data_IF_028011875507
#
_entry.id   IF_028011875507
#
_cell.length_a   1.000
_cell.length_b   1.000
_cell.length_c   1.000
_cell.angle_alpha   90.00
_cell.angle_beta   90.00
_cell.angle_gamma   90.00
#
_symmetry.space_group_name_H-M   'P 1'
#
loop_
_entity.id
_entity.type
_entity.pdbx_description
1 polymer ?
#
# COMPACT_ATOMS: atom_id res chain seq x y z
N UNK A 1 -17.21 8.81 9.70
CA UNK A 1 -16.91 8.50 10.53
C UNK A 1 -16.36 7.61 11.14
N UNK A 2 -14.91 7.31 10.27
CA UNK A 2 -13.80 6.36 10.61
C UNK A 2 -13.04 7.05 12.07
N UNK A 3 -13.20 6.33 13.55
CA UNK A 3 -12.51 6.34 14.28
C UNK A 3 -11.88 5.07 14.93
N UNK A 4 -10.90 5.20 15.88
CA UNK A 4 -10.08 4.15 17.04
C UNK A 4 -11.47 3.52 17.45
N UNK A 5 -10.98 2.30 17.35
CA UNK A 5 -11.88 1.69 17.86
C UNK A 5 -13.41 0.72 17.05
N UNK A 6 -13.31 2.05 15.94
CA UNK A 6 -14.80 1.40 15.34
C UNK A 6 -14.34 -0.07 14.24
N UNK A 7 -15.34 -0.63 14.02
CA UNK A 7 -15.55 -1.69 12.73
C UNK A 7 -15.99 -1.10 11.33
N UNK A 8 -14.79 -1.61 10.18
CA UNK A 8 -15.72 -1.08 8.69
C UNK A 8 -15.11 -2.01 8.05
N UNK A 9 -16.35 -2.02 7.00
CA UNK A 9 -15.92 -2.98 6.05
C UNK A 9 -15.44 -2.63 4.53
N UNK A 10 -15.56 -2.68 3.76
CA UNK A 10 -15.14 -2.09 2.42
C UNK A 10 -14.62 -3.07 1.44
N UNK A 11 -15.66 -3.08 0.33
CA UNK A 11 -15.56 -3.96 -1.08
C UNK A 11 -14.31 -3.61 -1.80
N UNK A 12 -13.25 -3.89 -0.99
CA UNK A 12 -11.84 -3.78 -1.18
C UNK A 12 -10.45 -4.61 -0.56
N UNK A 13 -9.65 -5.02 -0.88
CA UNK A 13 -8.63 -5.87 -0.01
C UNK A 13 -7.67 -5.06 0.70
N UNK A 14 -7.61 -4.61 0.65
CA UNK A 14 -6.68 -3.04 0.75
C UNK A 14 -7.50 -1.91 2.10
N UNK A 15 -8.42 -2.25 2.33
CA UNK A 15 -9.53 -1.78 3.17
C UNK A 15 -8.67 -1.93 4.71
N UNK A 16 -7.82 -3.08 5.16
CA UNK A 16 -6.99 -2.88 6.31
C UNK A 16 -6.09 -1.98 6.52
N UNK A 17 -5.86 -0.86 5.18
CA UNK A 17 -5.14 0.21 5.84
C UNK A 17 -5.50 0.77 6.72
N UNK A 18 -7.02 1.06 7.38
CA UNK A 18 -7.32 1.96 8.58
C UNK A 18 -7.10 1.52 9.67
N UNK A 19 -6.58 0.37 9.82
CA UNK A 19 -5.86 -0.36 11.36
C UNK A 19 -4.62 0.46 11.73
N UNK A 20 -4.18 1.20 10.76
CA UNK A 20 -3.13 2.32 11.42
C UNK A 20 -3.74 2.90 12.27
N UNK A 21 -5.11 3.43 11.89
CA UNK A 21 -5.21 4.58 12.84
C UNK A 21 -6.67 3.61 13.40
N UNK A 22 -5.93 2.43 14.02
CA UNK A 22 -6.54 1.56 15.16
C UNK A 22 -7.99 0.81 15.10
N UNK A 23 -8.37 0.77 14.08
CA UNK A 23 -9.93 -0.05 13.22
C UNK A 23 -9.49 -1.00 13.19
N UNK A 24 -10.93 -1.92 13.53
CA UNK A 24 -11.14 -3.32 12.58
C UNK A 24 -11.84 -2.78 11.39
N UNK A 25 -10.63 -2.72 10.03
CA UNK A 25 -10.68 -2.77 8.89
C UNK A 25 -10.80 -3.84 7.90
N UNK A 26 -12.02 -4.48 7.20
CA UNK A 26 -11.59 -6.16 6.67
C UNK A 26 -12.71 -5.66 5.56
N UNK A 27 -11.99 -6.13 4.25
CA UNK A 27 -12.13 -6.22 3.08
C UNK A 27 -13.15 -7.17 2.40
N UNK A 28 -14.03 -7.18 2.18
CA UNK A 28 -15.29 -7.50 1.76
C UNK A 28 -15.93 -7.70 0.09
N UNK A 29 -16.98 -9.09 0.09
CA UNK A 29 -17.76 -8.88 -1.86
C UNK A 29 -18.75 -7.93 -1.40
N UNK A 30 -19.13 -7.56 -2.81
CA UNK A 30 -20.36 -6.36 -2.53
C UNK A 30 -21.28 -6.98 -1.72
N UNK A 31 -22.11 -8.57 -1.67
CA UNK A 31 -22.63 -8.88 -1.21
C UNK A 31 -22.83 -9.14 0.00
N UNK A 32 -21.78 -9.10 1.08
CA UNK A 32 -21.74 -8.48 2.59
C UNK A 32 -21.91 -7.36 2.57
N UNK A 33 -20.93 -6.42 1.52
CA UNK A 33 -21.74 -4.25 1.81
C UNK A 33 -23.16 -4.63 1.52
N UNK A 34 -23.57 -4.76 0.89
CA UNK A 34 -25.02 -5.26 0.84
C UNK A 34 -25.90 -5.62 1.84
N UNK A 35 -25.52 -6.80 2.88
CA UNK A 35 -26.21 -7.04 3.69
C UNK A 35 -26.12 -6.05 4.89
N UNK A 36 -25.39 -5.68 5.57
CA UNK A 36 -24.40 -4.19 6.18
C UNK A 36 -25.63 -3.53 5.89
N UNK A 37 -25.74 -2.95 4.68
CA UNK A 37 -26.54 -1.27 4.03
C UNK A 37 -27.59 -2.29 4.44
N UNK A 38 -28.21 -2.76 4.34
CA UNK A 38 -29.83 -3.42 4.37
C UNK A 38 -30.54 -3.80 5.99
N UNK A 39 -29.16 -3.61 6.84
CA UNK A 39 -29.10 -4.15 8.21
C UNK A 39 -29.35 -5.53 8.55
N UNK A 40 -28.92 -6.59 8.29
CA UNK A 40 -28.96 -7.66 8.11
C UNK A 40 -27.52 -8.36 8.44
N UNK A 41 -27.17 -8.94 9.94
CA UNK A 41 -25.67 -9.09 10.71
C UNK A 41 -24.58 -9.98 9.61
N UNK A 42 -23.65 -9.19 9.49
CA UNK A 42 -22.48 -9.85 8.36
C UNK A 42 -21.91 -10.75 9.63
N UNK A 43 -21.56 -11.69 8.78
CA UNK A 43 -21.36 -13.18 9.49
C UNK A 43 -19.59 -12.95 9.03
N UNK A 44 -18.40 -13.20 10.17
CA UNK A 44 -17.26 -13.48 10.38
C UNK A 44 -16.97 -14.22 11.05
N UNK A 45 -16.09 -15.54 10.25
CA UNK A 45 -15.25 -16.40 11.08
C UNK A 45 -14.41 -15.93 11.97
N UNK A 46 -14.55 -16.60 13.50
CA UNK A 46 -14.05 -15.83 14.22
C UNK A 46 -12.42 -16.23 14.10
N UNK A 47 -11.75 -14.76 13.86
CA UNK A 47 -10.10 -15.18 13.30
C UNK A 47 -9.20 -15.07 14.63
N UNK A 48 -7.59 -16.03 14.11
CA UNK A 48 -7.17 -16.00 14.96
C UNK A 48 -6.08 -14.87 15.31
N UNK A 49 -5.39 -14.66 16.05
CA UNK A 49 -4.39 -13.55 16.47
C UNK A 49 -2.93 -13.55 16.56
N UNK A 50 -2.54 -13.20 14.94
CA UNK A 50 -1.10 -13.39 15.13
C UNK A 50 -0.54 -12.15 15.10
N UNK A 51 0.41 -12.41 16.75
CA UNK A 51 0.95 -10.95 16.94
C UNK A 51 2.60 -10.61 16.96
N UNK A 52 2.78 -9.31 15.99
CA UNK A 52 4.18 -8.72 15.40
C UNK A 52 4.32 -8.17 16.53
N UNK A 53 5.25 -8.80 17.51
CA UNK A 53 6.43 -7.46 18.51
C UNK A 53 7.38 -6.94 17.19
N UNK A 54 7.16 -5.54 17.75
CA UNK A 54 7.92 -4.46 17.21
C UNK A 54 9.27 -3.99 18.59
N UNK A 55 10.27 -4.22 18.26
CA UNK A 55 11.29 -3.31 19.41
C UNK A 55 12.30 -2.64 18.49
N UNK A 56 12.69 -1.79 19.32
CA UNK A 56 14.11 -0.93 18.46
C UNK A 56 13.49 0.41 17.93
N UNK A 57 14.06 0.91 17.37
CA UNK A 57 13.97 1.96 16.42
C UNK A 57 14.39 2.47 15.03
N UNK A 58 13.68 2.15 14.09
CA UNK A 58 13.65 2.18 12.79
C UNK A 58 15.11 3.85 12.24
N UNK A 59 15.81 3.34 11.55
CA UNK A 59 16.87 4.51 10.67
C UNK A 59 17.36 4.64 9.98
N UNK A 60 17.68 5.67 9.37
CA UNK A 60 18.17 5.89 7.96
C UNK A 60 17.38 5.71 7.11
N UNK A 61 17.60 4.50 6.12
CA UNK A 61 16.66 4.23 5.22
C UNK A 61 15.38 3.08 5.34
N UNK A 62 15.41 2.68 6.57
CA UNK A 62 14.71 1.84 6.65
C UNK A 62 13.28 2.57 7.40
N UNK A 63 12.12 1.98 6.52
CA UNK A 63 10.74 2.85 6.24
C UNK A 63 9.81 1.35 6.68
N UNK A 64 8.50 2.26 7.44
CA UNK A 64 7.60 1.19 7.62
C UNK A 64 7.25 0.69 6.78
N UNK A 65 7.43 0.67 5.81
CA UNK A 65 7.10 -0.66 4.21
C UNK A 65 8.19 -1.49 4.69
N UNK A 66 9.37 -1.77 4.99
CA UNK A 66 10.24 -2.46 5.29
C UNK A 66 9.77 -3.49 6.15
N UNK A 67 9.45 -3.25 7.29
CA UNK A 67 8.12 -3.78 8.24
C UNK A 67 7.24 -5.04 7.73
N UNK A 68 6.66 -4.41 6.96
CA UNK A 68 5.51 -5.44 5.93
C UNK A 68 5.99 -6.51 5.09
N UNK A 69 7.37 -5.48 4.57
CA UNK A 69 7.58 -6.50 3.37
C UNK A 69 8.68 -7.70 3.78
N UNK A 70 9.11 -7.28 5.34
CA UNK A 70 9.76 -8.06 5.97
C UNK A 70 8.60 -9.73 7.04
N UNK A 71 7.67 -8.94 7.37
CA UNK A 71 6.72 -9.63 7.80
C UNK A 71 6.02 -10.88 6.57
N UNK A 72 6.06 -9.94 5.30
CA UNK A 72 5.36 -10.38 4.61
C UNK A 72 6.46 -12.17 4.11
N UNK A 73 7.60 -12.05 4.12
CA UNK A 73 8.59 -12.89 3.54
C UNK A 73 8.67 -13.88 4.71
N UNK A 74 8.15 -13.60 6.23
CA UNK A 74 8.20 -14.68 6.84
C UNK A 74 7.19 -15.39 7.02
N UNK A 75 5.86 -14.60 6.58
CA UNK A 75 4.64 -15.59 6.78
C UNK A 75 3.98 -16.01 5.35
N UNK A 76 4.47 -15.69 4.26
CA UNK A 76 4.35 -15.94 2.69
C UNK A 76 2.80 -15.47 2.64
N UNK A 77 2.58 -15.64 1.21
CA UNK A 77 1.23 -15.55 0.95
C UNK A 77 -0.10 -16.25 1.49
N UNK A 78 0.35 -17.25 2.16
CA UNK A 78 -1.02 -17.86 2.93
C UNK A 78 -0.85 -17.43 4.71
N UNK A 79 0.37 -17.08 5.08
CA UNK A 79 0.22 -17.51 6.27
C UNK A 79 -0.29 -16.37 7.35
N UNK A 80 -0.83 -15.64 6.87
CA UNK A 80 -2.04 -14.67 7.59
C UNK A 80 -3.64 -15.38 7.00
N UNK A 81 -3.76 -16.48 6.62
CA UNK A 81 -5.11 -16.64 6.15
C UNK A 81 -6.28 -17.08 7.30
N UNK A 82 -7.49 -16.42 8.04
CA UNK A 82 -8.15 -16.60 8.56
C UNK A 82 -7.68 -16.25 10.32
N UNK A 83 -6.64 -15.07 10.51
CA UNK A 83 -6.25 -14.28 11.38
C UNK A 83 -6.22 -13.14 11.11
N UNK A 84 -6.17 -12.54 12.28
CA UNK A 84 -6.11 -10.51 12.38
C UNK A 84 -4.53 -10.84 12.74
N UNK A 85 -3.36 -9.69 12.22
CA UNK A 85 -2.21 -9.00 12.36
C UNK A 85 -2.18 -8.21 13.41
N UNK A 86 -2.07 -8.68 14.62
CA UNK A 86 -2.11 -7.61 16.03
C UNK A 86 -0.11 -6.95 16.10
N UNK A 87 -0.12 -5.86 15.58
CA UNK A 87 1.16 -5.35 16.33
C UNK A 87 0.98 -4.62 17.45
N UNK A 88 2.49 -4.81 18.48
CA UNK A 88 2.49 -4.50 19.78
C UNK A 88 3.83 -4.12 20.01
N UNK A 89 4.01 -4.50 20.94
CA UNK A 89 5.66 -3.67 21.64
C UNK A 89 6.47 -2.21 21.85
N UNK A 90 7.26 -1.84 22.29
CA UNK A 90 7.90 -0.26 22.34
C UNK A 90 8.18 -0.07 21.04
N UNK A 91 8.55 -0.69 20.00
CA UNK A 91 8.57 -0.31 18.46
C UNK A 91 7.26 0.44 18.02
N UNK A 92 6.19 0.28 18.51
CA UNK A 92 5.53 0.76 17.91
C UNK A 92 4.61 2.26 18.06
N UNK A 93 5.61 3.10 19.21
CA UNK A 93 5.73 4.22 19.44
C UNK A 93 6.19 4.85 18.59
N UNK A 94 7.58 4.55 17.88
CA UNK A 94 8.26 4.91 16.57
C UNK A 94 7.70 5.11 15.51
N UNK A 95 6.39 4.39 14.91
CA UNK A 95 5.85 4.40 13.73
C UNK A 95 4.69 6.18 14.08
N UNK A 96 5.21 6.29 12.71
CA UNK A 96 3.83 7.18 12.65
C UNK A 96 2.31 6.78 11.79
N UNK A 97 1.43 7.73 12.10
CA UNK A 97 -0.17 6.94 11.74
C UNK A 97 -0.25 6.23 10.59
N UNK A 98 0.69 7.14 9.68
CA UNK A 98 0.61 6.96 8.00
C UNK A 98 1.47 5.68 7.66
N UNK A 99 2.36 5.44 8.54
CA UNK A 99 3.32 4.25 8.52
C UNK A 99 2.68 3.16 9.30
N UNK A 100 2.05 2.97 9.99
CA UNK A 100 1.35 2.25 10.61
C UNK A 100 0.11 1.61 9.54
N UNK A 101 -0.74 2.72 8.93
CA UNK A 101 -1.35 2.25 7.91
C UNK A 101 -0.81 1.70 6.44
N UNK A 102 0.37 1.97 6.00
CA UNK A 102 1.02 1.45 5.39
C UNK A 102 1.78 0.17 5.33
N UNK A 103 1.58 -0.27 6.83
CA UNK A 103 1.73 -1.87 7.04
C UNK A 103 0.55 -2.72 7.41
N UNK A 104 -0.46 -2.20 7.56
CA UNK A 104 -1.66 -2.58 7.76
C UNK A 104 -1.99 -2.89 6.08
N UNK A 105 -2.21 -1.96 5.38
CA UNK A 105 -2.54 -2.31 4.03
C UNK A 105 -1.95 -3.40 3.24
N UNK A 106 -0.57 -3.64 3.56
CA UNK A 106 -0.13 -4.83 2.92
C UNK A 106 0.24 -6.08 3.73
N UNK A 107 -0.69 -5.92 5.21
CA UNK A 107 -1.13 -7.26 5.27
C UNK A 107 -2.02 -7.72 4.65
N UNK A 108 -3.30 -7.17 3.49
CA UNK A 108 -3.94 -8.18 2.72
C UNK A 108 -2.83 -9.23 1.73
N UNK A 109 -1.47 -9.50 1.58
CA UNK A 109 -1.17 -10.03 0.57
C UNK A 109 -0.40 -10.78 1.00
N UNK A 110 -0.26 -11.05 2.65
CA UNK A 110 -0.17 -12.43 3.37
C UNK A 110 -1.39 -13.35 3.76
N UNK A 111 -3.03 -12.57 3.29
CA UNK A 111 -4.22 -13.28 3.45
C UNK A 111 -4.84 -13.06 4.96
N UNK A 112 -4.49 -12.08 5.59
CA UNK A 112 -4.77 -11.33 7.09
C UNK A 112 -6.16 -11.24 6.71
N UNK A 113 -7.00 -10.91 7.30
CA UNK A 113 -8.28 -11.01 7.77
C UNK A 113 -8.94 -9.24 7.91
N UNK A 114 -7.32 -8.79 8.26
CA UNK A 114 -7.39 -7.32 8.66
C UNK A 114 -5.82 -7.41 9.53
N UNK A 115 -5.32 -6.14 9.63
CA UNK A 115 -4.26 -5.53 10.69
C UNK A 115 -4.22 -4.51 11.03
N UNK A 116 -4.44 -4.44 12.57
CA UNK A 116 -4.21 -3.40 13.17
C UNK A 116 -3.03 -2.99 14.31
N UNK A 117 -3.12 -1.70 14.81
CA UNK A 117 -2.11 -1.29 15.90
C UNK A 117 -3.13 -1.08 16.97
N UNK A 118 -2.42 -1.01 18.06
CA UNK A 118 -3.09 -0.09 19.35
C UNK A 118 -2.97 1.39 19.21
N UNK A 119 -4.13 1.87 19.68
CA UNK A 119 -4.13 2.97 20.05
C UNK A 119 -2.89 3.89 20.90
N UNK A 120 -2.37 4.87 20.04
CA UNK A 120 -0.99 5.49 20.71
C UNK A 120 -1.02 7.41 20.28
N UNK A 121 -0.43 8.00 20.76
CA UNK A 121 -0.12 9.52 20.39
C UNK A 121 0.06 10.09 19.20
N UNK A 122 0.49 9.31 18.81
CA UNK A 122 0.89 9.00 16.41
C UNK A 122 -0.24 9.25 15.91
N UNK A 123 -1.14 8.41 16.32
CA UNK A 123 -2.95 8.35 15.75
C UNK A 123 -3.69 9.61 16.66
N UNK A 124 -3.50 10.39 17.38
CA UNK A 124 -3.91 11.38 18.47
C UNK A 124 -3.42 12.63 17.52
N UNK A 125 -2.36 12.97 16.96
CA UNK A 125 -1.50 13.73 16.17
C UNK A 125 -2.06 14.19 14.96
N UNK A 126 -1.98 12.29 14.32
CA UNK A 126 -2.69 12.94 12.91
C UNK A 126 -4.11 12.70 13.02
N UNK A 127 -5.25 12.11 13.79
CA UNK A 127 -6.53 12.87 14.01
C UNK A 127 -6.71 14.59 14.35
N UNK A 128 -6.15 14.63 15.45
CA UNK A 128 -5.77 16.66 15.21
C UNK A 128 -5.80 17.23 13.71
N UNK A 129 -4.37 17.01 13.08
CA UNK A 129 -3.79 17.71 11.76
C UNK A 129 -5.28 17.55 10.76
N UNK A 130 -5.76 16.35 11.11
CA UNK A 130 -7.22 15.61 9.81
C UNK A 130 -8.16 16.45 10.46
N UNK A 131 -8.40 17.53 10.90
CA UNK A 131 -9.18 18.06 11.70
C UNK A 131 -10.50 17.60 12.67
N UNK A 132 -9.91 16.49 13.47
CA UNK A 132 -10.67 15.62 13.68
C UNK A 132 -10.13 15.63 15.85
N UNK A 133 -10.23 16.51 16.46
CA UNK A 133 -9.31 16.50 17.40
C UNK A 133 -10.26 15.78 18.41
N UNK A 134 -11.67 16.30 18.57
CA UNK A 134 -12.42 15.22 19.53
C UNK A 134 -12.46 13.75 19.37
N UNK A 135 -12.14 13.64 18.02
CA UNK A 135 -12.14 11.88 18.31
C UNK A 135 -11.09 11.38 19.33
N UNK A 136 -9.87 12.31 18.96
CA UNK A 136 -8.46 12.74 19.44
C UNK A 136 -8.89 12.05 21.54
N UNK A 137 -9.33 13.21 21.48
CA UNK A 137 -9.96 13.41 23.63
C UNK A 137 -10.99 12.28 23.98
N UNK A 138 -11.74 11.61 22.88
CA UNK A 138 -12.67 10.57 23.19
C UNK A 138 -11.74 8.96 23.15
N UNK A 139 -11.01 8.87 22.19
CA UNK A 139 -10.17 7.91 22.17
C UNK A 139 -9.07 7.64 23.53
N UNK A 140 -8.72 8.80 23.90
CA UNK A 140 -7.74 9.03 25.17
C UNK A 140 -8.19 8.92 25.99
N UNK A 141 -9.86 9.15 26.07
CA UNK A 141 -10.58 8.53 27.33
C UNK A 141 -11.20 7.03 27.75
N UNK A 142 -11.10 6.23 26.84
CA UNK A 142 -10.83 5.34 26.28
C UNK A 142 -10.14 4.27 25.96
N UNK A 143 -8.79 4.94 25.96
CA UNK A 143 -7.71 4.18 25.83
C UNK A 143 -7.17 2.76 26.18
N UNK A 144 -8.33 2.33 27.45
CA UNK A 144 -7.80 0.98 27.59
C UNK A 144 -8.98 -0.20 27.25
N UNK A 145 -9.88 0.37 26.68
CA UNK A 145 -10.27 -0.55 25.33
C UNK A 145 -10.02 -0.36 24.07
N UNK A 146 -9.07 0.01 23.70
CA UNK A 146 -8.30 0.62 22.24
C UNK A 146 -6.88 -0.07 22.41
N UNK A 147 -6.27 -0.88 23.47
CA UNK A 147 -5.28 -1.66 23.65
C UNK A 147 -5.51 -2.78 24.17
N UNK A 148 -4.80 -3.79 23.63
CA UNK A 148 -4.58 -4.98 24.33
C UNK A 148 -4.58 -5.34 25.65
N UNK A 149 -4.67 -6.37 26.30
CA UNK A 149 -5.03 -6.37 27.53
C UNK A 149 -3.53 -7.12 28.09
N UNK A 150 -2.78 -6.79 29.35
CA UNK A 150 -1.81 -7.12 29.72
C UNK A 150 -2.04 -8.75 29.65
N UNK A 151 -0.84 -9.40 28.96
CA UNK A 151 -0.90 -10.65 29.05
C UNK A 151 -1.99 -11.26 28.15
N UNK A 152 -2.72 -10.45 26.61
CA UNK A 152 -3.47 -11.25 25.97
C UNK A 152 -2.50 -11.82 25.19
N UNK A 153 -2.98 -12.96 25.08
CA UNK A 153 -2.51 -14.70 24.17
C UNK A 153 -2.62 -13.94 22.79
N UNK A 154 -1.46 -14.56 22.14
CA UNK A 154 -1.54 -14.46 20.38
C UNK A 154 -0.99 -16.25 19.77
N UNK A 155 -1.86 -16.37 18.88
CA UNK A 155 -2.04 -17.89 18.45
C UNK A 155 -0.24 -17.59 17.59
N UNK A 156 0.17 -17.21 17.34
CA UNK A 156 1.65 -17.21 17.08
C UNK A 156 1.99 -15.46 17.65
N UNK A 157 3.88 -15.62 17.59
CA UNK A 157 4.25 -13.71 18.08
C UNK A 157 5.97 -14.15 16.80
N UNK A 158 5.66 -13.25 16.01
CA UNK A 158 6.81 -12.88 15.51
C UNK A 158 7.51 -12.00 15.76
N UNK A 159 8.94 -12.10 16.39
CA UNK A 159 9.29 -10.61 16.95
C UNK A 159 10.32 -9.66 15.62
N UNK A 160 10.32 -8.13 15.65
CA UNK A 160 11.05 -7.63 14.69
C UNK A 160 11.65 -6.83 15.48
N UNK A 161 12.92 -6.77 15.35
CA UNK A 161 13.78 -5.57 15.82
C UNK A 161 14.13 -4.57 14.93
N UNK A 162 13.43 -3.34 14.93
CA UNK A 162 13.65 -2.78 14.34
C UNK A 162 14.91 -1.78 14.16
N UNK A 163 16.10 -2.06 14.84
CA UNK A 163 17.32 -1.67 14.91
C UNK A 163 18.58 -2.21 14.23
N UNK A 164 17.84 -3.47 13.73
CA UNK A 164 18.18 -4.32 12.86
C UNK A 164 17.76 -4.53 11.20
N UNK A 165 16.64 -4.06 11.60
CA UNK A 165 15.97 -3.82 10.07
C UNK A 165 16.28 -2.89 9.30
N UNK A 166 16.81 -3.62 7.90
CA UNK A 166 17.42 -3.13 7.25
C UNK A 166 16.60 -2.65 5.49
N UNK A 167 16.21 -1.89 4.61
CA UNK A 167 15.28 -1.95 3.55
C UNK A 167 15.14 -2.46 2.97
N UNK A 168 13.94 -3.21 2.64
CA UNK A 168 13.36 -4.65 1.46
C UNK A 168 13.31 -4.14 -0.04
N UNK A 169 13.33 -5.17 -0.45
CA UNK A 169 12.56 -5.31 -2.17
C UNK A 169 12.30 -6.85 -2.25
N UNK A 170 10.55 -6.87 -2.45
CA UNK A 170 10.08 -7.97 -2.71
C UNK A 170 9.45 -8.30 -4.09
N UNK A 171 9.62 -9.47 -4.56
CA UNK A 171 9.10 -9.33 -5.80
C UNK A 171 10.11 -10.59 -6.63
N UNK A 172 9.80 -10.89 -8.15
CA UNK A 172 9.68 -10.20 -8.78
C UNK A 172 8.01 -10.57 -9.47
N UNK A 173 7.42 -11.94 -9.01
CA UNK A 173 5.74 -12.03 -9.46
C UNK A 173 4.95 -12.42 -8.21
N UNK A 174 5.53 -11.80 -7.13
CA UNK A 174 4.89 -12.37 -5.41
C UNK A 174 5.24 -11.58 -4.50
N UNK A 175 4.84 -11.03 -3.77
CA UNK A 175 4.91 -9.63 -2.56
C UNK A 175 5.77 -10.50 -1.15
N UNK A 176 5.28 -11.65 -1.26
CA UNK A 176 6.15 -12.52 -0.09
C UNK A 176 8.22 -12.97 -0.70
N UNK A 177 8.06 -13.02 -1.82
CA UNK A 177 9.65 -13.52 -1.98
C UNK A 177 10.70 -11.86 -2.24
N UNK A 178 10.78 -11.94 -0.71
CA UNK A 178 11.40 -10.71 0.16
C UNK A 178 12.93 -11.33 0.15
N UNK A 179 13.31 -9.69 -0.04
CA UNK A 179 14.93 -9.50 -0.18
C UNK A 179 15.28 -8.24 0.38
N UNK A 180 16.01 -8.72 1.35
CA UNK A 180 16.93 -7.41 1.96
C UNK A 180 18.02 -6.51 1.04
N UNK A 181 17.83 -4.99 0.74
CA UNK A 181 18.37 -4.51 0.15
C UNK A 181 20.05 -5.20 -0.13
N UNK A 182 21.00 -5.12 1.29
CA UNK A 182 22.24 -5.46 0.89
C UNK A 182 22.20 -6.81 -0.26
N UNK A 183 21.12 -7.87 -0.08
CA UNK A 183 21.63 -9.14 -1.05
C UNK A 183 20.59 -8.92 -2.27
N UNK A 184 20.04 -7.83 -2.71
CA UNK A 184 19.41 -7.55 -3.61
C UNK A 184 20.08 -7.92 -5.07
N UNK A 185 21.10 -7.05 -5.31
CA UNK A 185 22.08 -6.59 -5.95
C UNK A 185 22.54 -8.52 -6.75
N UNK A 186 22.71 -9.22 -5.84
CA UNK A 186 23.47 -10.38 -6.09
C UNK A 186 22.13 -11.50 -6.03
N UNK A 187 20.86 -11.19 -5.51
CA UNK A 187 19.84 -11.95 -6.17
C UNK A 187 19.09 -11.43 -7.46
N UNK A 188 18.92 -9.82 -7.98
CA UNK A 188 19.24 -10.10 -9.58
C UNK A 188 20.13 -10.52 -10.41
N UNK A 189 21.83 -10.65 -9.85
CA UNK A 189 21.93 -11.51 -10.71
C UNK A 189 21.93 -12.89 -10.84
N UNK A 190 21.71 -13.79 -9.83
CA UNK A 190 21.54 -14.95 -9.92
C UNK A 190 19.91 -15.86 -10.40
N UNK A 191 19.19 -14.56 -10.47
CA UNK A 191 17.72 -15.35 -11.08
C UNK A 191 17.53 -14.57 -12.41
N UNK A 192 18.62 -14.09 -12.48
CA UNK A 192 18.94 -13.34 -14.33
C UNK A 192 17.51 -12.28 -14.16
N UNK A 193 17.34 -11.63 -13.46
CA UNK A 193 16.56 -10.46 -13.44
C UNK A 193 16.77 -9.17 -14.23
N UNK A 194 16.23 -8.33 -15.06
CA UNK A 194 16.73 -7.35 -16.04
C UNK A 194 17.09 -6.27 -15.11
N UNK A 195 18.15 -6.33 -14.74
CA UNK A 195 18.99 -5.14 -13.94
C UNK A 195 18.70 -3.61 -14.33
N UNK A 196 18.47 -3.26 -16.03
CA UNK A 196 18.06 -1.88 -16.40
C UNK A 196 16.94 -1.59 -15.69
N UNK A 197 16.74 -0.58 -14.71
CA UNK A 197 15.25 -0.01 -14.21
C UNK A 197 14.57 0.88 -15.87
N UNK A 198 13.32 0.34 -16.32
CA UNK A 198 12.68 1.20 -16.62
C UNK A 198 11.57 2.09 -16.53
N UNK A 199 11.20 1.34 -15.52
CA UNK A 199 10.04 3.09 -14.39
C UNK A 199 10.04 2.62 -13.17
N UNK A 200 10.23 3.34 -12.42
CA UNK A 200 9.90 4.13 -10.93
C UNK A 200 8.34 4.55 -10.70
N UNK A 201 7.92 4.06 -9.86
CA UNK A 201 6.53 4.47 -9.54
C UNK A 201 6.23 4.84 -8.03
N UNK A 202 6.31 5.84 -7.66
CA UNK A 202 5.79 6.03 -6.30
C UNK A 202 4.55 6.33 -5.93
N UNK A 203 3.73 6.18 -4.73
CA UNK A 203 2.34 6.64 -4.16
C UNK A 203 1.21 5.37 -4.29
N UNK A 204 0.22 5.58 -4.77
CA UNK A 204 -0.99 4.12 -4.53
C UNK A 204 -1.55 4.37 -3.06
N UNK A 205 -2.62 3.73 -2.99
CA UNK A 205 -2.92 3.83 -1.52
C UNK A 205 -1.93 3.44 0.07
N UNK A 206 -0.91 2.51 -0.39
CA UNK A 206 0.25 1.85 0.35
C UNK A 206 1.21 3.02 1.00
N UNK A 207 1.64 4.07 -0.17
CA UNK A 207 2.86 4.68 0.27
C UNK A 207 2.44 6.36 -0.40
N UNK A 208 1.31 6.76 -0.30
CA UNK A 208 1.17 8.46 -0.77
C UNK A 208 0.99 9.15 0.40
N UNK A 209 1.19 8.89 1.72
CA UNK A 209 1.09 9.97 2.47
C UNK A 209 2.44 11.08 2.87
N UNK A 210 1.61 12.09 3.19
CA UNK A 210 2.80 13.43 3.28
C UNK A 210 4.16 13.31 3.51
N UNK A 211 4.33 11.96 4.56
CA UNK A 211 5.81 11.83 4.82
C UNK A 211 6.21 10.99 3.82
N UNK A 212 5.74 9.99 2.86
CA UNK A 212 5.90 8.85 1.80
C UNK A 212 6.49 10.34 1.07
N UNK A 213 5.97 11.29 0.73
CA UNK A 213 6.02 12.44 -0.32
C UNK A 213 7.28 13.47 -0.13
N UNK A 214 7.36 13.82 1.80
CA UNK A 214 7.98 14.04 1.95
C UNK A 214 10.03 13.76 1.47
N UNK A 215 9.78 12.07 2.07
CA UNK A 215 11.00 11.71 1.77
C UNK A 215 10.99 11.39 0.67
N UNK A 216 10.60 11.08 -0.51
CA UNK A 216 10.88 10.80 -1.71
C UNK A 216 11.19 12.34 -2.41
N UNK A 217 10.64 13.19 -2.25
CA UNK A 217 11.56 14.73 -2.24
C UNK A 217 12.50 14.95 -1.83
N UNK A 218 12.88 14.79 -0.45
CA UNK A 218 14.39 15.01 0.26
C UNK A 218 15.45 14.25 -0.93
N UNK A 219 14.84 12.95 -1.76
CA UNK A 219 15.99 12.42 -2.98
C UNK A 219 16.55 13.07 -3.50
N UNK A 220 14.88 13.24 -4.32
CA UNK A 220 15.29 14.16 -5.34
C UNK A 220 15.48 15.35 -5.45
N UNK A 221 15.17 16.12 -4.51
CA UNK A 221 16.06 17.21 -4.06
C UNK A 221 17.51 16.85 -4.28
N UNK A 222 18.07 16.27 -3.62
CA UNK A 222 19.58 16.00 -3.41
C UNK A 222 20.19 15.31 -4.81
N UNK A 223 19.32 14.86 -5.42
CA UNK A 223 19.80 14.95 -6.93
C UNK A 223 19.58 15.77 -7.68
N UNK A 224 18.81 16.94 -7.36
CA UNK A 224 18.74 17.84 -8.40
C UNK A 224 20.19 18.92 -8.23
N UNK A 225 20.60 19.14 -6.74
CA UNK A 225 21.51 19.72 -6.16
C UNK A 225 22.43 19.45 -6.97
N UNK A 226 22.89 17.89 -7.17
CA UNK A 226 23.61 17.14 -8.17
C UNK A 226 23.80 17.25 -9.26
N UNK A 227 22.64 17.99 -10.11
CA UNK A 227 21.96 18.59 -11.39
C UNK A 227 21.88 17.30 -12.28
N UNK A 228 21.47 16.45 -11.00
CA UNK A 228 20.83 15.00 -11.89
C UNK A 228 19.13 15.11 -12.73
N UNK A 229 19.08 14.28 -12.90
CA UNK A 229 17.63 13.78 -13.37
C UNK A 229 17.16 12.42 -13.59
N UNK A 230 15.78 11.69 -13.18
CA UNK A 230 15.69 10.73 -13.33
C UNK A 230 15.68 10.03 -14.50
N UNK A 231 16.43 9.02 -14.38
CA UNK A 231 17.13 7.89 -15.19
C UNK A 231 16.68 6.97 -16.24
N UNK A 232 15.25 6.75 -15.30
CA UNK A 232 14.23 5.52 -15.63
C UNK A 232 13.32 6.56 -15.47
N UNK A 233 11.82 6.19 -16.54
CA UNK A 233 10.58 7.00 -16.20
C UNK A 233 10.02 6.89 -14.80
N UNK A 234 9.64 8.08 -14.30
CA UNK A 234 9.00 8.29 -12.86
C UNK A 234 7.35 8.51 -12.65
N UNK A 235 6.87 8.24 -12.06
CA UNK A 235 6.14 8.42 -12.26
C UNK A 235 5.16 8.76 -10.46
N UNK A 236 4.59 9.29 -10.13
CA UNK A 236 4.20 9.83 -8.89
C UNK A 236 2.70 9.80 -8.45
N UNK A 237 1.67 9.58 -7.61
CA UNK A 237 0.58 9.18 -7.40
C UNK A 237 0.10 9.72 -6.10
N UNK A 238 -0.52 10.61 -6.20
CA UNK A 238 -1.06 11.44 -4.86
C UNK A 238 -2.12 10.35 -4.06
N UNK A 239 -2.18 10.00 -3.15
CA UNK A 239 -3.39 9.42 -2.54
C UNK A 239 -4.72 9.82 -2.11
N UNK A 240 -4.78 11.33 -2.42
CA UNK A 240 -6.17 12.20 -2.39
C UNK A 240 -5.78 13.64 -2.86
N UNK A 241 -6.45 14.37 -3.11
CA UNK A 241 -6.42 16.21 -3.24
C UNK A 241 -5.92 16.35 -2.18
N UNK A 242 -6.74 16.25 -1.14
CA UNK A 242 -5.83 16.84 -0.03
C UNK A 242 -4.51 16.57 0.14
N UNK A 243 -4.15 15.33 -0.22
CA UNK A 243 -2.40 15.20 -0.34
C UNK A 243 -1.76 15.90 -1.34
N UNK A 244 -2.45 15.78 -2.52
CA UNK A 244 -1.60 16.24 -3.91
C UNK A 244 -1.66 17.80 -3.64
N UNK A 245 -3.00 18.80 -3.01
CA UNK A 245 -3.08 20.24 -2.61
C UNK A 245 -1.90 20.36 -1.51
N UNK A 246 -2.12 19.46 -0.76
CA UNK A 246 -0.71 20.15 0.45
C UNK A 246 1.11 20.03 0.26
N UNK A 247 0.98 18.62 -0.75
CA UNK A 247 2.29 18.36 -1.33
C UNK A 247 2.36 19.45 -2.66
N UNK A 248 1.68 20.20 -2.90
CA UNK A 248 2.61 21.23 -4.36
C UNK A 248 2.32 22.73 -3.17
N UNK A 249 1.45 22.36 -2.40
CA UNK A 249 1.69 24.04 -1.56
C UNK A 249 3.12 24.46 -0.89
N UNK A 250 3.12 22.87 -0.17
CA UNK A 250 4.99 22.89 0.38
C UNK A 250 6.05 22.39 -0.68
N UNK A 251 5.75 22.40 -1.19
CA UNK A 251 7.05 22.22 -2.47
C UNK A 251 7.50 20.75 -3.23
N UNK A 252 7.45 19.87 -2.40
CA UNK A 252 7.32 18.48 -2.44
C UNK A 252 7.25 18.21 -3.87
N UNK A 253 6.20 18.68 -4.52
CA UNK A 253 5.14 18.79 -6.04
C UNK A 253 6.47 18.81 -6.95
N UNK A 254 6.72 20.40 -6.70
CA UNK A 254 7.83 21.11 -7.94
C UNK A 254 9.47 19.95 -7.69
N UNK A 255 9.22 19.79 -6.84
CA UNK A 255 11.01 19.16 -6.74
C UNK A 255 10.55 17.68 -7.65
N UNK A 256 9.61 17.34 -7.21
CA UNK A 256 9.59 15.58 -7.84
C UNK A 256 8.95 16.26 -9.34
N UNK A 257 8.60 17.05 -9.61
CA UNK A 257 8.86 17.04 -11.37
C UNK A 257 10.09 17.70 -11.79
N UNK A 258 10.85 18.57 -10.91
CA UNK A 258 11.87 19.32 -11.66
C UNK A 258 12.84 17.90 -11.62
N UNK A 259 12.72 17.05 -11.22
CA UNK A 259 13.31 15.44 -11.05
C UNK A 259 13.12 14.59 -12.31
N UNK A 260 12.25 15.44 -13.41
CA UNK A 260 11.56 14.62 -14.14
C UNK A 260 10.34 13.50 -13.90
N UNK A 261 10.17 13.66 -12.40
CA UNK A 261 8.84 12.91 -12.73
C UNK A 261 7.63 13.22 -12.85
N UNK A 262 6.49 12.45 -12.98
CA UNK A 262 5.21 12.92 -13.81
C UNK A 262 3.70 12.50 -12.67
N UNK A 263 3.19 13.57 -12.26
CA UNK A 263 2.41 13.19 -11.35
C UNK A 263 1.39 12.87 -11.92
N UNK A 264 0.79 11.76 -11.74
CA UNK A 264 -0.64 11.08 -12.21
C UNK A 264 -2.01 11.54 -11.01
N UNK A 265 -3.01 11.44 -11.85
CA UNK A 265 -4.18 11.68 -11.32
C UNK A 265 -4.31 10.98 -9.74
N UNK A 266 -4.97 11.47 -8.52
CA UNK A 266 -5.00 10.97 -7.75
C UNK A 266 -6.23 9.98 -7.75
N UNK A 267 -5.86 8.92 -8.35
CA UNK A 267 -6.57 7.24 -8.27
C UNK A 267 -5.24 5.99 -8.38
N UNK A 268 -5.92 4.94 -8.46
CA UNK A 268 -5.09 3.54 -8.42
C UNK A 268 -4.22 3.53 -10.08
N UNK A 269 -4.80 3.84 -10.96
CA UNK A 269 -3.74 3.21 -12.32
C UNK A 269 -3.15 2.67 -12.38
N UNK A 270 -1.94 2.87 -12.54
CA UNK A 270 -1.19 1.37 -12.35
C UNK A 270 -1.27 0.12 -11.18
N UNK A 271 -1.21 0.64 -10.30
CA UNK A 271 -1.40 -0.01 -9.54
C UNK A 271 -2.32 -1.65 -9.65
N UNK A 272 -3.22 -1.39 -10.50
CA UNK A 272 -4.54 -2.21 -10.70
C UNK A 272 -4.27 -2.46 -12.19
N UNK A 273 -3.20 -2.02 -12.97
CA UNK A 273 -3.54 -2.42 -14.14
C UNK A 273 -3.83 -1.19 -15.64
N UNK A 274 -4.23 0.08 -15.08
CA UNK A 274 -4.84 1.53 -15.42
C UNK A 274 -3.85 2.18 -15.93
N UNK A 275 -2.88 1.81 -17.18
CA UNK A 275 -1.96 2.42 -17.35
C UNK A 275 -1.45 1.73 -19.12
N UNK A 276 -1.75 3.25 -19.91
CA UNK A 276 -1.40 3.27 -21.17
C UNK A 276 -0.21 3.21 -21.08
N UNK A 277 1.11 2.16 -21.13
CA UNK A 277 2.06 1.69 -21.03
C UNK A 277 2.82 1.55 -22.41
N UNK A 278 3.90 2.43 -22.74
CA UNK A 278 4.72 3.16 -23.86
C UNK A 278 5.78 2.65 -24.01
N UNK A 279 6.62 2.73 -23.25
CA UNK A 279 8.04 2.38 -23.51
C UNK A 279 8.81 1.41 -23.62
N UNK A 280 7.82 -0.03 -23.66
CA UNK A 280 8.03 -1.30 -24.02
C UNK A 280 6.91 -1.94 -24.48
N UNK A 281 7.85 -2.71 -25.68
CA UNK A 281 6.42 -3.57 -26.16
C UNK A 281 6.15 -4.94 -25.21
N UNK A 282 4.70 -4.83 -25.58
CA UNK A 282 3.95 -6.20 -24.80
C UNK A 282 5.08 -7.19 -25.07
N UNK A 283 5.16 -8.26 -23.80
CA UNK A 283 6.29 -9.55 -24.53
C UNK A 283 7.65 -8.96 -23.65
N UNK A 284 8.18 -8.08 -23.97
CA UNK A 284 9.41 -7.56 -23.37
C UNK A 284 9.50 -7.73 -22.04
N UNK A 285 10.99 -8.49 -21.35
CA UNK A 285 11.43 -9.23 -20.37
C UNK A 285 12.18 -7.34 -19.51
N UNK A 286 11.44 -6.94 -18.97
CA UNK A 286 11.58 -5.80 -18.78
C UNK A 286 11.77 -5.60 -16.99
N UNK A 287 12.15 -4.42 -16.23
CA UNK A 287 12.15 -3.94 -14.38
C UNK A 287 11.34 -3.34 -14.04
N UNK A 288 10.26 -3.11 -13.69
CA UNK A 288 9.81 -1.90 -13.22
C UNK A 288 10.00 -2.05 -11.20
N UNK A 289 10.10 -0.83 -10.24
CA UNK A 289 10.22 -1.02 -8.72
C UNK A 289 8.89 0.44 -8.11
N UNK A 290 8.22 -0.43 -7.38
CA UNK A 290 6.77 0.56 -7.24
C UNK A 290 6.82 0.51 -5.32
N UNK A 291 5.88 1.52 -5.23
CA UNK A 291 5.73 1.57 -4.00
C UNK A 291 4.57 1.06 -3.59
N UNK A 292 3.66 0.10 -4.32
CA UNK A 292 2.99 -0.36 -4.22
C UNK A 292 2.94 -1.63 -3.34
N UNK A 293 1.79 -2.22 -2.92
CA UNK A 293 1.51 -3.77 -2.39
C UNK A 293 1.58 -4.97 -3.11
N UNK A 294 1.26 -5.38 -4.34
CA UNK A 294 0.97 -6.43 -5.28
C UNK A 294 2.11 -6.02 -7.00
N UNK A 295 2.40 -7.11 -6.85
CA UNK A 295 3.62 -7.30 -7.60
C UNK A 295 3.39 -8.79 -8.76
N UNK A 296 1.93 -9.45 -8.80
CA UNK A 296 1.33 -10.53 -9.82
C UNK A 296 1.93 -10.10 -11.07
N UNK A 297 1.81 -11.20 -11.89
CA UNK A 297 2.01 -11.66 -13.28
C UNK A 297 1.06 -10.67 -13.76
N UNK A 298 1.90 -9.69 -14.93
CA UNK A 298 0.86 -8.48 -15.35
C UNK A 298 -0.04 -7.84 -14.66
N UNK A 299 -0.20 -7.12 -13.51
CA UNK A 299 -0.62 -6.88 -12.68
C UNK A 299 -0.23 -4.93 -13.09
N UNK A 300 0.14 -4.87 -13.31
CA UNK A 300 0.70 -3.09 -13.26
C UNK A 300 0.54 -2.34 -14.91
N UNK A 301 0.63 -3.82 -15.86
CA UNK A 301 0.69 -2.97 -17.91
C UNK A 301 0.21 -4.84 -18.20
N UNK A 302 -0.45 -5.18 -17.99
CA UNK A 302 -0.70 -6.57 -18.77
C UNK A 302 0.16 -7.29 -19.29
N UNK A 303 1.86 -6.94 -18.83
CA UNK A 303 2.75 -7.64 -19.50
C UNK A 303 3.20 -8.97 -19.08
N UNK A 304 2.95 -10.38 -19.42
CA UNK A 304 3.25 -11.31 -18.19
C UNK A 304 5.21 -11.10 -17.99
N UNK A 305 5.98 -10.61 -18.71
CA UNK A 305 7.19 -10.21 -18.65
C UNK A 305 7.98 -9.13 -17.73
N UNK A 306 7.11 -8.35 -17.48
CA UNK A 306 7.15 -7.59 -16.70
C UNK A 306 7.85 -7.93 -15.36
N UNK A 307 8.49 -7.40 -14.74
CA UNK A 307 9.39 -8.30 -13.40
C UNK A 307 9.27 -6.80 -12.51
N UNK A 308 8.26 -6.77 -11.76
CA UNK A 308 7.45 -5.72 -10.84
C UNK A 308 8.10 -6.49 -9.07
N UNK A 309 8.63 -4.98 -8.91
CA UNK A 309 9.16 -5.00 -7.46
C UNK A 309 8.64 -4.24 -6.51
N UNK A 310 8.45 -4.18 -5.10
CA UNK A 310 7.86 -3.35 -4.52
C UNK A 310 8.85 -3.26 -3.72
N UNK A 311 8.92 -1.64 -2.48
CA UNK A 311 9.72 -1.02 -1.88
C UNK A 311 9.08 -0.11 -1.45
N UNK A 312 9.85 0.43 -0.73
CA UNK A 312 9.90 1.70 0.11
C UNK A 312 9.66 2.92 -1.04
N UNK A 313 9.23 4.08 -1.16
CA UNK A 313 9.11 5.25 -2.02
C UNK A 313 10.29 5.94 -2.03
N UNK A 314 10.83 6.04 -1.03
CA UNK A 314 12.73 6.88 -0.73
C UNK A 314 13.73 6.16 -1.50
N UNK A 315 13.26 4.41 -1.22
CA UNK A 315 14.39 3.22 -2.33
C UNK A 315 13.40 3.30 -3.81
N UNK A 316 12.44 3.84 -3.94
CA UNK A 316 12.20 3.68 -5.64
C UNK A 316 12.72 4.37 -5.94
N UNK A 317 12.73 6.00 -5.37
CA UNK A 317 13.03 6.96 -5.82
C UNK A 317 14.70 7.20 -6.34
N UNK A 318 15.18 6.85 -5.21
CA UNK A 318 16.79 6.73 -5.28
C UNK A 318 17.42 5.61 -6.54
N UNK A 319 16.33 4.52 -6.76
CA UNK A 319 16.88 3.70 -7.77
C UNK A 319 16.60 4.39 -9.31
N UNK A 320 15.40 5.22 -9.22
CA UNK A 320 14.74 5.87 -10.53
C UNK A 320 15.71 6.44 -10.90
N UNK A 321 16.90 7.36 -9.95
CA UNK A 321 17.88 8.22 -10.44
C UNK A 321 19.06 7.63 -10.91
N UNK A 322 19.66 6.20 -10.50
CA UNK A 322 20.56 5.54 -10.83
C UNK A 322 20.04 4.84 -11.86
N UNK A 323 18.62 4.01 -12.48
CA UNK A 323 18.33 3.39 -13.24
C UNK A 323 18.92 1.95 -13.42
N UNK A 324 18.73 1.47 -12.48
CA UNK A 324 19.56 0.15 -12.07
C UNK A 324 18.94 -0.60 -11.03
N UNK A 325 18.60 -1.30 -10.95
CA UNK A 325 18.28 -2.39 -9.71
C UNK A 325 19.23 -3.19 -8.70
N UNK A 326 20.27 -2.79 -9.41
CA UNK A 326 21.31 -3.11 -8.80
C UNK A 326 22.05 -1.74 -7.73
N UNK A 327 21.33 -1.05 -7.49
CA UNK A 327 22.15 0.08 -7.00
C UNK A 327 21.46 0.75 -5.59
N UNK A 328 22.55 0.17 -4.60
CA UNK A 328 22.27 0.37 -2.60
C UNK A 328 22.74 1.70 -2.92
N UNK A 329 22.08 2.43 -2.45
CA UNK A 329 21.99 4.06 -1.96
C UNK A 329 22.71 4.31 -0.32
N UNK A 330 22.71 2.87 0.06
CA UNK A 330 23.56 3.03 1.49
C UNK A 330 24.46 3.25 1.30
N UNK A 331 25.68 2.09 0.35
CA UNK A 331 26.60 2.00 -0.21
C UNK A 331 27.36 2.69 -1.47
N UNK A 332 26.41 2.62 -2.67
CA UNK A 332 27.02 3.02 -3.86
C UNK A 332 27.07 4.62 -3.81
N UNK A 333 27.56 5.11 -4.98
CA UNK A 333 27.82 6.97 -5.45
C UNK A 333 27.21 6.59 -7.02
N UNK A 334 26.45 7.66 -7.21
CA UNK A 334 26.01 8.47 -8.36
C UNK A 334 26.90 9.91 -9.02
N UNK A 335 27.18 9.70 -10.61
CA UNK A 335 28.23 10.66 -11.03
C UNK A 335 27.48 12.17 -11.33
N UNK A 336 27.54 13.37 -10.15
CA UNK A 336 26.93 14.33 -10.56
C UNK A 336 27.10 15.15 -11.99
N UNK A 337 26.67 16.08 -11.91
CA UNK A 337 26.69 16.86 -13.46
C UNK A 337 27.96 17.86 -13.70
N UNK A 338 28.44 17.66 -12.18
CA UNK A 338 29.64 18.45 -12.34
C UNK A 338 31.10 17.28 -12.36
N UNK A 339 30.51 15.98 -12.51
CA UNK A 339 31.74 14.94 -12.58
C UNK A 339 31.80 14.44 -11.36
N UNK A 340 31.56 14.71 -10.41
CA UNK A 340 32.12 14.46 -9.02
C UNK A 340 31.37 13.37 -8.36
N UNK A 341 31.77 12.10 -8.02
CA UNK A 341 31.08 11.23 -7.10
C UNK A 341 30.49 12.00 -5.78
N UNK A 342 28.67 11.89 -5.46
CA UNK A 342 28.20 11.71 -4.30
C UNK A 342 27.12 10.18 -3.88
N UNK A 343 26.72 10.59 -2.96
CA UNK A 343 26.23 8.97 -2.02
C UNK A 343 25.04 10.17 -1.57
N UNK A 344 24.28 9.32 -1.91
CA UNK A 344 22.55 10.12 -1.17
C UNK A 344 22.79 9.84 0.44
N UNK A 345 22.50 11.10 1.13
CA UNK A 345 22.17 11.12 2.32
C UNK A 345 20.88 9.93 2.55
N UNK A 346 20.71 9.60 3.63
CA UNK A 346 19.45 8.99 4.52
C UNK A 346 17.95 10.14 4.35
N UNK A 347 16.56 9.46 3.55
CA UNK A 347 15.87 9.92 3.31
C UNK A 347 15.23 11.17 4.77
N UNK A 348 14.97 12.04 4.52
CA UNK A 348 14.22 12.88 5.82
C UNK A 348 12.85 13.78 5.03
N UNK A 349 12.02 14.14 6.20
CA UNK A 349 10.92 14.70 5.99
C UNK A 349 10.13 14.64 7.25
N UNK A 350 8.62 15.71 7.06
CA UNK A 350 8.32 16.08 8.19
C UNK A 350 7.03 14.86 7.75
N UNK A 351 6.74 14.12 9.20
CA UNK A 351 5.76 12.84 9.11
C UNK A 351 4.09 14.29 8.84
N UNK A 352 3.57 14.89 8.87
CA UNK A 352 2.75 15.77 8.90
C UNK A 352 2.82 16.66 8.87
N UNK A 353 2.32 17.58 7.55
CA UNK A 353 2.78 18.81 7.09
C UNK A 353 2.69 19.83 8.30
N UNK A 354 3.59 20.72 8.75
CA UNK A 354 3.59 21.82 9.54
C UNK A 354 2.65 22.88 9.44
N UNK A 355 1.86 23.29 8.15
CA UNK A 355 1.12 24.09 7.96
C UNK A 355 -0.50 23.46 7.96
N UNK A 356 -0.56 22.48 8.78
CA UNK A 356 -1.70 21.79 8.42
C UNK A 356 -1.77 21.51 7.18
N UNK A 357 -2.85 20.35 6.65
CA UNK A 357 -4.06 19.90 5.45
C UNK A 357 -4.29 20.95 4.71
N UNK A 358 -4.00 21.30 3.11
CA UNK A 358 -4.47 21.95 2.36
C UNK A 358 -6.03 20.63 1.77
N UNK A 359 -7.26 21.35 1.97
CA UNK A 359 -8.25 20.46 1.81
C UNK A 359 -7.95 20.45 -0.31
N UNK A 360 -7.46 21.15 -0.96
CA UNK A 360 -7.49 21.10 -2.16
C UNK A 360 -9.26 21.31 -2.90
N UNK A 361 -9.35 20.80 -3.81
CA UNK A 361 -10.68 20.84 -4.12
C UNK A 361 -11.93 20.24 -3.42
N UNK A 362 -13.26 20.61 -3.73
CA UNK A 362 -14.31 19.87 -3.32
C UNK A 362 -14.68 18.73 -3.62
N UNK A 363 -14.39 17.52 -3.39
CA UNK A 363 -14.35 16.26 -4.15
C UNK A 363 -15.80 15.67 -3.86
N UNK A 364 -16.53 15.77 -2.39
CA UNK A 364 -17.80 15.04 -2.02
C UNK A 364 -19.06 15.49 -2.61
N UNK A 365 -19.90 14.68 -2.44
CA UNK A 365 -20.87 14.76 -2.94
C UNK A 365 -21.68 14.35 -2.08
N UNK A 366 -21.93 15.31 -1.15
CA UNK A 366 -23.54 14.50 -0.11
C UNK A 366 -24.80 14.12 -1.42
N UNK A 367 -25.09 13.03 0.24
CA UNK A 367 -26.77 12.27 -0.35
C UNK A 367 -27.41 13.72 -0.49
N UNK A 368 -28.74 14.06 -1.12
CA UNK A 368 -29.44 14.82 -1.11
C UNK A 368 -30.40 14.88 0.11
N UNK A 369 -31.06 15.70 0.61
CA UNK A 369 -31.71 15.96 1.89
C UNK A 369 -33.07 15.51 1.50
N UNK A 370 -33.70 15.63 0.40
CA UNK A 370 -34.96 15.22 -0.42
C UNK A 370 -34.49 14.12 -1.53
N UNK A 371 -34.99 12.63 -0.26
CA UNK A 371 -34.28 11.59 -1.36
C UNK A 371 -35.88 10.78 -2.21
N UNK A 372 -36.95 11.21 -2.01
CA UNK A 372 -37.79 11.09 -3.10
C UNK A 372 -37.76 11.37 -4.20
N UNK A 373 -37.65 11.99 -5.01
CA UNK A 373 -37.56 12.63 -6.16
C UNK A 373 -35.90 12.05 -6.78
N UNK A 374 -35.16 11.16 -6.86
CA UNK A 374 -33.87 10.86 -7.49
C UNK A 374 -34.50 9.12 -7.81
N UNK A 375 -34.45 9.22 -9.05
CA UNK A 375 -34.09 8.02 -9.82
C UNK A 375 -32.97 7.80 -10.80
N UNK A 376 -32.82 6.44 -10.04
CA UNK A 376 -31.57 5.99 -10.67
C UNK A 376 -31.93 5.27 -12.02
N UNK A 377 -31.58 5.08 -13.14
CA UNK A 377 -31.99 4.72 -14.38
C UNK A 377 -31.29 3.75 -14.99
N UNK A 378 -31.15 2.74 -15.79
CA UNK A 378 -30.09 1.38 -16.11
C UNK A 378 -30.73 1.75 -17.63
N UNK A 379 -30.41 2.16 -18.49
CA UNK A 379 -29.99 1.93 -19.94
C UNK A 379 -30.51 0.21 -20.31
N UNK A 380 -31.25 0.09 -21.13
CA UNK A 380 -31.77 -1.37 -21.25
C UNK A 380 -30.36 -1.98 -22.71
N UNK A 381 -29.70 -0.84 -22.98
CA UNK A 381 -28.91 -1.18 -24.32
C UNK A 381 -27.46 -0.49 -23.81
N UNK A 382 -27.37 -0.57 -22.33
CA UNK A 382 -25.74 -0.56 -21.89
C UNK A 382 -24.73 -1.38 -22.23
N UNK A 383 -24.05 -0.99 -22.36
CA UNK A 383 -22.38 -1.72 -22.25
C UNK A 383 -21.71 -1.84 -21.14
N UNK A 384 -21.87 -0.94 -20.36
CA UNK A 384 -21.61 -0.62 -19.16
C UNK A 384 -21.85 -1.48 -17.96
N UNK A 385 -23.39 -1.13 -18.38
CA UNK A 385 -24.70 -1.26 -16.68
C UNK A 385 -25.41 -2.11 -16.87
N UNK A 386 -25.67 -2.96 -16.48
CA UNK A 386 -26.87 -3.96 -16.96
C UNK A 386 -27.46 -4.04 -15.17
N UNK A 387 -28.96 -4.55 -15.11
CA UNK A 387 -28.95 -5.30 -13.68
C UNK A 387 -29.60 -6.39 -14.26
N UNK A 388 -29.12 -6.78 -12.41
CA UNK A 388 -28.79 -8.47 -12.48
C UNK A 388 -29.57 -9.16 -11.80
N UNK A 389 -30.05 -10.69 -13.48
CA UNK A 389 -31.22 -11.38 -13.22
C UNK A 389 -30.94 -12.47 -11.85
N UNK A 390 -32.18 -12.67 -11.31
CA UNK A 390 -31.76 -13.60 -10.21
C UNK A 390 -31.21 -15.19 -10.29
N UNK A 391 -30.18 -15.63 -9.89
CA UNK A 391 -29.69 -17.11 -10.63
C UNK A 391 -31.05 -17.27 -10.01
N UNK A 392 -31.48 -19.20 -11.01
CA UNK A 392 -31.88 -19.99 -10.45
C UNK A 392 -31.53 -20.55 -9.30
N UNK A 393 -32.56 -20.80 -8.22
CA UNK A 393 -33.10 -21.44 -6.84
C UNK A 393 -32.45 -23.33 -7.37
N UNK A 394 -31.37 -23.66 -6.19
CA UNK A 394 -31.55 -24.97 -5.95
C UNK A 394 -32.85 -25.89 -6.28
N UNK A 395 -32.27 -27.28 -7.00
CA UNK A 395 -33.43 -28.12 -7.60
C UNK A 395 -33.84 -28.48 -6.37
N UNK A 396 -32.94 -28.82 -5.16
CA UNK A 396 -33.31 -30.40 -4.20
C UNK A 396 -32.22 -31.53 -4.63
N UNK A 397 -31.74 -31.87 -6.29
CA UNK A 397 -31.14 -32.40 -6.30
C UNK A 397 -29.20 -32.52 -6.33
N UNK A 398 -28.69 -33.59 -6.35
CA UNK A 398 -27.42 -33.71 -6.33
C UNK A 398 -27.23 -33.77 -8.19
N UNK A 399 -25.93 -32.92 -8.21
CA UNK A 399 -24.97 -32.29 -9.58
C UNK A 399 -24.59 -33.52 -10.11
N UNK A 400 -25.35 -34.38 -10.88
CA UNK A 400 -24.69 -35.51 -11.57
C UNK A 400 -23.50 -34.87 -12.96
N UNK A 401 -22.86 -35.82 -13.04
CA UNK A 401 -21.98 -35.39 -14.79
C UNK A 401 -21.91 -34.04 -15.05
N UNK A 402 -21.18 -33.59 -13.89
CA UNK A 402 -20.41 -32.65 -14.16
C UNK A 402 -19.15 -32.23 -14.96
N UNK A 403 -19.18 -31.66 -15.73
CA UNK A 403 -17.92 -31.69 -16.80
C UNK A 403 -17.15 -30.72 -16.02
N UNK A 404 -15.90 -31.11 -16.23
CA UNK A 404 -14.88 -30.37 -15.50
C UNK A 404 -14.12 -28.84 -17.06
N UNK A 405 -14.65 -27.91 -16.37
CA UNK A 405 -14.19 -26.95 -16.83
C UNK A 405 -12.77 -26.56 -17.08
N UNK A 406 -11.95 -26.31 -16.11
CA UNK A 406 -10.74 -26.54 -15.96
C UNK A 406 -10.07 -26.92 -14.94
N UNK A 407 -8.97 -27.93 -14.94
CA UNK A 407 -8.18 -28.36 -13.51
C UNK A 407 -6.98 -27.11 -13.75
N UNK A 408 -6.70 -26.26 -12.75
CA UNK A 408 -5.58 -25.19 -12.39
C UNK A 408 -5.03 -25.79 -11.61
N UNK A 409 -3.17 -25.43 -12.37
CA UNK A 409 -2.03 -25.68 -11.75
C UNK A 409 -1.32 -24.87 -10.88
N UNK A 410 -1.32 -24.74 -9.60
CA UNK A 410 -0.75 -23.64 -8.87
C UNK A 410 -1.28 -22.48 -8.30
N UNK A 411 -0.59 -21.39 -8.94
CA UNK A 411 -1.16 -19.93 -8.01
C UNK A 411 -2.54 -20.06 -9.07
N UNK A 412 -3.81 -19.69 -8.35
CA UNK A 412 -5.02 -19.16 -9.00
C UNK A 412 -5.06 -17.42 -7.92
N UNK A 413 -4.82 -16.73 -8.52
CA UNK A 413 -5.73 -15.22 -7.88
C UNK A 413 -6.43 -14.94 -8.23
N UNK A 414 -7.50 -13.73 -8.01
CA UNK A 414 -8.30 -13.08 -8.20
C UNK A 414 -8.23 -12.54 -9.48
N UNK A 415 -7.44 -12.12 -9.92
CA UNK A 415 -6.89 -11.30 -10.85
C UNK A 415 -6.57 -12.69 -12.38
N UNK A 416 -6.23 -13.92 -11.70
CA UNK A 416 -6.48 -15.27 -12.78
C UNK A 416 -7.88 -15.46 -13.17
N UNK A 417 -8.96 -15.21 -12.37
CA UNK A 417 -10.33 -15.44 -12.66
C UNK A 417 -10.81 -14.64 -13.18
N UNK A 418 -10.47 -13.31 -13.10
CA UNK A 418 -11.24 -12.07 -13.60
C UNK A 418 -10.06 -10.95 -13.24
N UNK A 419 -9.83 -10.46 -14.64
CA UNK A 419 -8.79 -9.64 -14.53
C UNK A 419 -9.23 -8.57 -14.64
N UNK A 420 -8.79 -7.37 -13.87
CA UNK A 420 -9.19 -5.86 -13.87
C UNK A 420 -8.81 -4.67 -14.91
#
# INVERSE_FOLDING_TARGET
>A
TSGVGGLMIGTDSHTPNAGGLGMVAIGVGGADAVDVMADIPWELKCPKVIGVKLTGQMSGWTSAKDIILKVAGILTVKGGTGAIVEYFGPGVDTLSCTGMATICNMGAEIGATTSLFPYNARMGDYLKATTRPYIADWADSFQHNLRADAGANYDQVIEIDLNTLEPHINGPFTPDLATPLSKFKEAVKANDWPAKLEVGLIGSCTNSSYEDMSRSASIAREALDHGLKAKSIFTITPGSEQIRATIERDGQMETLNAAGGVVLANACGPCIGQWDRKDVPKGTKNSIITSYNRNFTGRNDANPMTHAFVASPELVTAMTFAGDLTFDPTKDTLIGADGKPFKFAAPNGNELPPRGYDPGEETYQAPPKEKGNVHVQVSPTSNRLQLLEPFKKWDGKDMENMPVLIKVKGKCTTDHISMA
#
